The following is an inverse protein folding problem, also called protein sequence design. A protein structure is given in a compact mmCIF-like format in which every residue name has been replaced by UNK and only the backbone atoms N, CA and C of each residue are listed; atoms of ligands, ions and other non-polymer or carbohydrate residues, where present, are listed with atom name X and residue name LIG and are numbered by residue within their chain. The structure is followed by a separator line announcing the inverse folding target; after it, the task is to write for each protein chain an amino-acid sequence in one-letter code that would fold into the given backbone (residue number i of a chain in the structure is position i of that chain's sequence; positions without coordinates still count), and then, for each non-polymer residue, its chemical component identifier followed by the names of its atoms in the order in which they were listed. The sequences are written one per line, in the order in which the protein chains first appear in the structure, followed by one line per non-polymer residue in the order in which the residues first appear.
data_IF_052060590410
#
_entry.id   IF_052060590410
#
_cell.length_a   1.000
_cell.length_b   1.000
_cell.length_c   1.000
_cell.angle_alpha   90.00
_cell.angle_beta   90.00
_cell.angle_gamma   90.00
#
_symmetry.space_group_name_H-M   'P 1'
#
loop_
_entity.id
_entity.type
_entity.pdbx_description
1 polymer ?
#
# COMPACT_ATOMS: atom_id res chain seq x y z
N UNK A 1 -9.92 71.86 74.28
CA UNK A 1 -9.60 71.25 72.86
C UNK A 1 -9.06 70.29 73.26
N UNK A 2 -9.96 69.09 73.08
CA UNK A 2 -9.56 67.51 73.05
C UNK A 2 -9.98 66.73 71.76
N UNK A 3 -8.61 66.53 71.26
CA UNK A 3 -8.40 65.74 70.06
C UNK A 3 -8.42 64.22 70.47
N UNK A 4 -9.63 63.50 69.93
CA UNK A 4 -10.04 62.37 70.22
C UNK A 4 -8.65 61.57 69.02
N UNK A 5 -7.75 61.14 69.98
CA UNK A 5 -7.24 60.31 69.04
C UNK A 5 -7.69 58.58 68.98
N UNK A 6 -8.09 58.09 67.78
CA UNK A 6 -8.70 57.20 67.45
C UNK A 6 -7.88 55.99 68.21
N UNK A 7 -8.83 55.00 68.70
CA UNK A 7 -7.92 53.61 69.76
C UNK A 7 -7.50 53.24 68.40
N UNK A 8 -6.37 52.39 68.81
CA UNK A 8 -5.80 51.63 68.20
C UNK A 8 -6.14 50.52 67.29
N UNK A 9 -7.22 49.85 68.08
CA UNK A 9 -8.07 48.66 68.04
C UNK A 9 -8.89 49.38 66.55
N UNK A 10 -9.51 50.43 66.21
CA UNK A 10 -10.64 51.09 65.38
C UNK A 10 -9.39 51.24 64.43
N UNK A 11 -8.25 51.41 64.03
CA UNK A 11 -7.47 51.58 63.41
C UNK A 11 -6.73 50.25 62.50
N UNK A 12 -6.98 48.96 63.69
CA UNK A 12 -6.55 47.59 63.26
C UNK A 12 -7.56 47.05 62.52
N UNK A 13 -9.00 47.29 62.76
CA UNK A 13 -9.94 46.99 62.08
C UNK A 13 -10.48 47.51 60.64
N UNK A 14 -10.78 48.76 60.67
CA UNK A 14 -10.06 49.61 58.75
C UNK A 14 -8.95 48.95 58.65
N UNK A 15 -7.91 48.61 58.73
CA UNK A 15 -6.87 48.08 58.22
C UNK A 15 -6.50 46.61 57.37
N UNK A 16 -7.54 45.61 58.86
CA UNK A 16 -8.56 44.08 58.66
C UNK A 16 -9.42 44.41 56.98
N UNK A 17 -10.75 45.06 57.43
CA UNK A 17 -11.16 45.26 56.44
C UNK A 17 -10.79 45.55 55.18
N UNK A 18 -9.97 46.46 55.36
CA UNK A 18 -9.38 46.90 53.82
C UNK A 18 -8.47 45.89 53.16
N UNK A 19 -8.01 45.41 53.87
CA UNK A 19 -7.26 43.74 53.14
C UNK A 19 -8.01 42.55 52.63
N UNK A 20 -9.55 42.24 53.84
CA UNK A 20 -10.13 41.10 53.04
C UNK A 20 -10.73 41.95 51.76
N UNK A 21 -11.23 42.90 51.60
CA UNK A 21 -11.37 43.57 50.41
C UNK A 21 -10.69 43.38 49.35
N UNK A 22 -9.33 43.68 49.42
CA UNK A 22 -8.36 43.73 48.61
C UNK A 22 -8.23 42.13 48.16
N UNK A 23 -8.64 41.33 49.10
CA UNK A 23 -8.75 40.05 48.89
C UNK A 23 -9.60 39.40 48.05
N UNK A 24 -10.60 40.10 48.40
CA UNK A 24 -12.19 39.41 47.77
C UNK A 24 -12.16 40.18 46.27
N UNK A 25 -11.62 41.03 46.21
CA UNK A 25 -11.57 41.90 44.61
C UNK A 25 -10.68 41.20 44.05
N UNK A 26 -9.29 41.07 44.44
CA UNK A 26 -8.12 40.03 43.63
C UNK A 26 -9.43 38.64 42.94
N UNK A 27 -9.70 37.88 44.35
CA UNK A 27 -10.42 36.94 43.42
C UNK A 27 -11.37 36.87 42.63
N UNK A 28 -12.18 38.04 42.69
CA UNK A 28 -13.31 38.04 42.02
C UNK A 28 -12.51 38.36 40.19
N UNK A 29 -11.15 39.33 40.17
CA UNK A 29 -10.79 39.67 39.14
C UNK A 29 -10.22 38.30 38.76
N UNK A 30 -9.17 37.40 38.97
CA UNK A 30 -9.10 36.20 38.68
C UNK A 30 -10.27 35.04 38.15
N UNK A 31 -11.48 34.69 38.97
CA UNK A 31 -12.54 34.39 38.26
C UNK A 31 -12.91 34.83 36.67
N UNK A 32 -12.63 36.65 36.80
CA UNK A 32 -13.36 36.90 35.95
C UNK A 32 -12.62 37.02 34.61
N UNK A 33 -11.07 36.98 34.68
CA UNK A 33 -9.93 36.48 33.92
C UNK A 33 -10.50 34.97 33.64
N UNK A 34 -10.67 34.21 33.84
CA UNK A 34 -10.83 32.33 33.75
C UNK A 34 -12.19 32.49 32.72
N UNK A 35 -13.06 32.88 33.60
CA UNK A 35 -14.54 33.28 32.57
C UNK A 35 -14.35 33.39 31.15
N UNK A 36 -13.52 34.74 30.64
CA UNK A 36 -12.95 35.58 29.73
C UNK A 36 -12.07 34.12 28.94
N UNK A 37 -11.09 33.53 29.48
CA UNK A 37 -10.36 32.71 28.91
C UNK A 37 -11.07 31.96 28.51
N UNK A 38 -12.22 31.40 29.02
CA UNK A 38 -13.07 29.87 28.83
C UNK A 38 -13.92 30.35 27.96
N UNK A 39 -14.49 31.43 27.61
CA UNK A 39 -15.13 31.94 26.36
C UNK A 39 -14.83 32.29 25.17
N UNK A 40 -13.87 32.90 25.54
CA UNK A 40 -12.62 33.05 24.33
C UNK A 40 -12.27 31.65 23.80
N UNK A 41 -11.66 30.69 24.68
CA UNK A 41 -11.41 29.34 24.20
C UNK A 41 -12.54 28.67 23.34
N UNK A 42 -13.61 28.82 24.00
CA UNK A 42 -14.67 28.27 23.50
C UNK A 42 -15.42 28.29 22.54
N UNK A 43 -15.37 29.73 22.31
CA UNK A 43 -15.79 30.61 20.98
C UNK A 43 -15.03 30.15 19.56
N UNK A 44 -13.32 30.29 20.05
CA UNK A 44 -12.49 29.95 18.88
C UNK A 44 -12.42 28.25 18.76
N UNK A 45 -13.27 27.57 19.30
CA UNK A 45 -13.20 26.09 19.10
C UNK A 45 -14.51 25.63 19.03
N UNK A 46 -15.43 26.79 18.72
CA UNK A 46 -16.99 26.53 18.03
C UNK A 46 -16.71 27.09 16.69
N UNK A 47 -15.51 28.27 16.79
CA UNK A 47 -15.71 28.95 14.90
C UNK A 47 -14.70 27.70 14.13
N UNK A 48 -13.62 26.87 14.71
CA UNK A 48 -12.83 26.06 13.90
C UNK A 48 -14.05 24.57 13.77
N UNK A 49 -15.32 24.30 14.89
CA UNK A 49 -15.42 23.07 14.58
C UNK A 49 -16.67 23.54 13.46
N UNK A 50 -17.07 24.82 13.36
CA UNK A 50 -18.25 25.29 12.56
C UNK A 50 -17.62 25.11 10.90
N UNK A 51 -16.36 25.85 10.56
CA UNK A 51 -15.46 25.54 9.51
C UNK A 51 -15.39 24.47 8.94
N UNK A 52 -14.44 23.19 9.92
CA UNK A 52 -14.82 22.02 9.25
C UNK A 52 -16.13 21.31 9.10
N UNK A 53 -17.34 21.61 9.65
CA UNK A 53 -18.67 21.07 9.40
C UNK A 53 -18.96 21.12 8.01
N UNK A 54 -18.58 22.31 7.58
CA UNK A 54 -19.61 22.62 6.42
C UNK A 54 -18.40 22.83 5.28
N UNK A 55 -17.13 22.24 4.73
CA UNK A 55 -16.01 22.02 3.75
C UNK A 55 -16.63 21.13 2.71
N UNK A 56 -16.90 21.77 1.49
CA UNK A 56 -17.29 21.45 0.54
C UNK A 56 -16.28 20.34 0.19
N UNK A 57 -16.17 19.03 -0.45
CA UNK A 57 -15.53 18.18 -1.09
C UNK A 57 -15.09 19.11 -2.24
N UNK A 58 -13.60 19.09 -2.93
CA UNK A 58 -13.02 19.48 -3.82
C UNK A 58 -12.27 17.95 -4.37
N UNK A 59 -12.79 17.60 -5.94
CA UNK A 59 -12.45 16.55 -6.34
C UNK A 59 -10.68 17.03 -7.34
N UNK A 60 -10.13 16.31 -7.37
CA UNK A 60 -8.67 16.82 -7.90
C UNK A 60 -8.49 15.90 -8.85
N UNK A 61 -7.74 15.63 -10.57
CA UNK A 61 -7.80 14.58 -11.20
C UNK A 61 -6.45 13.97 -10.34
N UNK A 62 -6.35 12.71 -10.66
CA UNK A 62 -5.31 12.03 -9.78
C UNK A 62 -4.39 11.82 -10.90
N UNK A 63 -4.16 12.10 -12.30
CA UNK A 63 -3.13 12.48 -13.38
C UNK A 63 -2.55 13.11 -12.87
N UNK A 64 -3.05 14.31 -11.92
CA UNK A 64 -1.78 15.52 -11.66
C UNK A 64 -0.98 14.88 -10.68
N UNK A 65 -0.82 13.41 -10.04
CA UNK A 65 0.10 13.16 -9.28
C UNK A 65 1.29 12.11 -9.58
N UNK A 66 1.86 11.63 -9.20
CA UNK A 66 2.90 10.48 -9.33
C UNK A 66 2.43 8.88 -9.23
N UNK A 67 2.32 8.22 -10.40
CA UNK A 67 2.21 6.81 -10.29
C UNK A 67 3.10 5.75 -10.20
N UNK A 68 3.22 4.77 -9.03
CA UNK A 68 4.03 4.03 -9.00
C UNK A 68 4.05 2.46 -9.99
N UNK A 69 4.51 1.77 -9.16
CA UNK A 69 3.68 0.54 -9.91
C UNK A 69 4.39 0.09 -11.55
N UNK A 70 4.31 0.92 -12.36
CA UNK A 70 4.75 0.74 -13.75
C UNK A 70 5.76 0.13 -13.71
N UNK A 71 5.57 -0.45 -14.92
CA UNK A 71 7.01 -1.68 -15.45
C UNK A 71 7.52 -0.98 -17.17
N UNK A 72 6.34 0.08 -17.68
CA UNK A 72 6.65 0.95 -18.56
C UNK A 72 5.28 2.14 -18.79
N UNK A 73 5.77 2.88 -19.08
CA UNK A 73 4.46 4.51 -19.45
C UNK A 73 3.52 4.25 -20.56
N UNK A 74 4.09 3.43 -21.72
CA UNK A 74 3.31 2.48 -23.46
C UNK A 74 2.32 2.21 -22.88
N UNK A 75 1.47 1.95 -21.75
CA UNK A 75 -0.16 1.64 -21.72
C UNK A 75 -0.62 2.13 -22.68
N UNK A 76 -1.89 1.30 -22.96
CA UNK A 76 -3.13 2.10 -23.46
C UNK A 76 -3.85 2.90 -22.52
N UNK A 77 -4.04 2.55 -21.34
CA UNK A 77 -4.31 3.31 -20.22
C UNK A 77 -3.70 3.69 -19.15
N UNK A 78 -3.92 5.04 -18.56
CA UNK A 78 -2.83 5.43 -17.11
C UNK A 78 -2.47 4.12 -16.08
N UNK A 79 -3.40 3.39 -15.87
CA UNK A 79 -3.70 2.83 -14.74
C UNK A 79 -3.80 1.47 -14.77
N UNK A 80 -3.54 0.58 -16.18
CA UNK A 80 -2.82 -0.45 -16.56
C UNK A 80 -1.20 -1.04 -16.65
N UNK A 81 -0.87 -2.05 -16.69
CA UNK A 81 0.31 -2.84 -16.34
C UNK A 81 1.20 -2.89 -17.64
N UNK A 82 0.58 -3.22 -18.45
CA UNK A 82 1.27 -4.12 -20.13
C UNK A 82 1.08 -2.97 -21.26
N UNK A 83 2.55 -2.86 -21.54
CA UNK A 83 2.86 -1.97 -22.57
C UNK A 83 1.37 -2.06 -23.64
N UNK A 84 1.16 -0.65 -24.64
CA UNK A 84 -0.42 -1.32 -25.67
C UNK A 84 0.02 -1.69 -26.65
N UNK A 85 1.75 -2.41 -27.43
CA UNK A 85 2.23 -2.92 -28.45
C UNK A 85 1.93 -5.05 -27.83
N UNK A 86 1.68 -4.88 -26.30
CA UNK A 86 1.03 -6.67 -26.62
C UNK A 86 0.23 -6.91 -26.79
N UNK A 87 -0.93 -5.67 -27.07
CA UNK A 87 -2.53 -6.21 -26.80
C UNK A 87 -3.23 -7.26 -28.08
N UNK A 88 -2.00 -6.90 -29.24
CA UNK A 88 -2.60 -8.49 -30.50
C UNK A 88 -1.16 -9.28 -30.37
N UNK A 89 -0.28 -9.08 -29.77
CA UNK A 89 0.57 -10.44 -29.10
C UNK A 89 0.70 -11.09 -28.18
N UNK A 90 -0.04 -11.08 -27.17
CA UNK A 90 -0.06 -11.97 -25.56
C UNK A 90 -1.25 -12.78 -25.95
N UNK A 91 -1.58 -13.58 -25.30
CA UNK A 91 -2.39 -14.44 -24.81
C UNK A 91 -3.84 -13.50 -24.68
N UNK A 92 -4.82 -13.79 -24.96
CA UNK A 92 -6.15 -12.81 -24.46
C UNK A 92 -5.80 -12.58 -22.96
N UNK A 93 -5.99 -14.03 -22.20
CA UNK A 93 -6.30 -14.01 -21.13
C UNK A 93 -4.56 -13.36 -20.27
N UNK A 94 -4.00 -13.01 -20.88
CA UNK A 94 -2.64 -12.48 -20.20
C UNK A 94 -2.85 -10.85 -20.57
N UNK A 95 -2.90 -10.18 -21.55
CA UNK A 95 -3.83 -9.05 -21.61
C UNK A 95 -4.70 -8.83 -20.81
N UNK A 96 -5.91 -9.21 -20.83
CA UNK A 96 -7.24 -8.89 -19.82
C UNK A 96 -6.75 -8.66 -18.44
N UNK A 97 -5.40 -9.38 -18.16
CA UNK A 97 -5.10 -9.46 -16.71
C UNK A 97 -4.03 -8.36 -16.48
N UNK A 98 -3.66 -7.40 -17.54
CA UNK A 98 -2.55 -6.93 -18.02
C UNK A 98 -3.60 -4.58 -16.92
N UNK A 99 -4.73 -5.41 -17.77
CA UNK A 99 -5.33 -4.31 -17.68
C UNK A 99 -5.94 -3.73 -16.39
N UNK A 100 -5.54 -5.10 -15.28
CA UNK A 100 -6.24 -4.82 -13.88
C UNK A 100 -4.88 -3.72 -13.25
N UNK A 101 -5.18 -3.13 -12.28
CA UNK A 101 -4.40 -1.97 -11.53
C UNK A 101 -3.54 -2.03 -9.97
N UNK A 102 -3.24 -3.70 -9.92
CA UNK A 102 -2.67 -4.47 -9.17
C UNK A 102 -1.16 -4.11 -9.35
N UNK A 103 -0.47 -3.32 -7.50
CA UNK A 103 0.60 -2.73 -7.33
C UNK A 103 0.60 -1.58 -7.56
N UNK A 104 -0.08 -0.99 -8.68
CA UNK A 104 0.00 0.61 -8.74
C UNK A 104 -0.63 1.57 -7.78
N UNK A 105 0.33 2.61 -7.37
CA UNK A 105 -0.26 3.64 -6.52
C UNK A 105 -0.15 4.41 -6.83
N UNK A 106 -0.78 5.89 -6.08
CA UNK A 106 -0.45 7.39 -6.36
C UNK A 106 -0.30 7.69 -4.95
N UNK A 107 0.97 8.78 -5.67
CA UNK A 107 1.13 9.63 -4.32
C UNK A 107 0.76 10.80 -4.20
N UNK A 108 0.81 11.28 -3.03
CA UNK A 108 0.27 12.98 -3.32
C UNK A 108 0.52 13.11 -1.46
N UNK A 109 0.17 14.29 -1.45
CA UNK A 109 -0.15 15.17 -0.07
C UNK A 109 -0.90 16.14 0.15
N UNK A 110 -1.36 16.25 1.37
CA UNK A 110 -2.50 17.45 1.65
C UNK A 110 -2.47 17.83 3.26
N UNK A 111 -2.75 18.81 3.25
CA UNK A 111 -2.93 19.24 4.96
C UNK A 111 -4.89 19.32 4.77
N UNK A 112 -5.37 18.45 4.22
CA UNK A 112 -6.82 18.16 4.51
C UNK A 112 -7.33 17.52 5.30
N UNK A 113 -8.37 17.98 6.36
CA UNK A 113 -9.44 16.94 7.65
C UNK A 113 -10.16 15.58 6.84
N UNK A 114 -10.25 15.81 5.17
CA UNK A 114 -10.48 14.76 4.84
C UNK A 114 -9.61 14.33 3.96
N UNK A 115 -9.93 12.79 3.34
CA UNK A 115 -9.67 12.33 2.16
C UNK A 115 -10.73 11.47 1.86
N UNK A 116 -10.95 11.47 0.82
CA UNK A 116 -12.10 11.00 -0.26
C UNK A 116 -11.45 10.51 -1.80
N UNK A 117 -12.03 9.80 -2.57
CA UNK A 117 -12.03 9.39 -3.58
C UNK A 117 -13.11 9.27 -4.44
N UNK A 118 -13.07 9.62 -5.93
CA UNK A 118 -13.98 9.09 -7.10
C UNK A 118 -13.46 7.91 -7.60
N UNK A 119 -13.75 7.01 -7.72
CA UNK A 119 -13.07 6.43 -9.15
C UNK A 119 -14.16 5.21 -9.56
N UNK A 120 -13.76 5.26 -11.04
CA UNK A 120 -14.41 4.13 -12.03
C UNK A 120 -13.81 2.87 -12.04
N UNK A 121 -14.33 1.74 -12.28
CA UNK A 121 -13.58 0.39 -12.97
C UNK A 121 -14.31 0.09 -13.97
N UNK A 122 -13.65 -0.89 -14.74
CA UNK A 122 -13.41 -1.19 -16.15
C UNK A 122 -14.14 -2.20 -16.20
N UNK A 123 -14.65 -2.96 -15.14
CA UNK A 123 -15.85 -4.46 -15.05
C UNK A 123 -16.61 -4.65 -14.24
N UNK A 124 -16.49 -3.77 -13.40
CA UNK A 124 -17.31 -4.59 -12.27
C UNK A 124 -17.43 -5.31 -11.55
N UNK A 125 -16.05 -5.95 -11.43
CA UNK A 125 -15.80 -7.18 -11.04
C UNK A 125 -16.03 -7.83 -9.97
N UNK A 126 -17.05 -9.39 -9.39
CA UNK A 126 -17.01 -9.99 -8.18
C UNK A 126 -16.81 -11.42 -8.42
N UNK A 127 -16.11 -11.94 -7.54
CA UNK A 127 -15.53 -12.68 -6.87
C UNK A 127 -16.06 -13.73 -5.63
N UNK A 128 -16.15 -14.87 -5.51
CA UNK A 128 -16.88 -15.61 -4.46
C UNK A 128 -15.65 -16.17 -3.44
N UNK A 129 -14.69 -15.50 -3.61
CA UNK A 129 -13.48 -15.73 -2.82
C UNK A 129 -13.01 -14.62 -2.54
N UNK A 130 -12.91 -13.56 -2.99
CA UNK A 130 -12.60 -12.32 -2.82
C UNK A 130 -13.57 -11.03 -2.03
N UNK A 131 -12.92 -10.19 -1.67
CA UNK A 131 -13.78 -9.71 -0.70
C UNK A 131 -13.75 -7.95 -1.93
N UNK A 132 -15.34 -7.91 -1.97
CA UNK A 132 -15.10 -6.02 -3.41
C UNK A 132 -14.03 -5.13 -2.97
N UNK A 133 -13.75 -5.11 -1.67
CA UNK A 133 -12.63 -4.01 -1.22
C UNK A 133 -11.21 -4.65 -1.77
N UNK A 134 -10.59 -5.90 -1.91
CA UNK A 134 -9.59 -6.20 -2.47
C UNK A 134 -9.56 -6.20 -4.17
N UNK A 135 -10.64 -6.61 -4.84
CA UNK A 135 -10.82 -6.81 -5.90
C UNK A 135 -11.08 -5.41 -6.70
N UNK A 136 -11.78 -4.30 -6.65
CA UNK A 136 -11.86 -3.24 -6.82
C UNK A 136 -12.12 -2.06 -5.87
N UNK A 137 -11.35 -2.41 -4.64
CA UNK A 137 -11.27 -1.04 -4.03
C UNK A 137 -10.32 -0.77 -3.97
N UNK A 138 -10.03 0.79 -2.89
CA UNK A 138 -8.74 1.81 -2.64
C UNK A 138 -8.51 1.38 -1.26
N UNK A 139 -6.50 1.33 -1.29
CA UNK A 139 -6.16 1.70 -0.17
C UNK A 139 -5.67 2.92 0.13
N UNK A 140 -5.52 3.71 1.38
CA UNK A 140 -5.40 4.95 1.51
C UNK A 140 -3.97 4.74 2.95
N UNK A 141 -2.51 4.85 2.95
CA UNK A 141 -1.76 5.33 3.89
C UNK A 141 -1.14 6.33 3.78
N UNK A 142 -1.07 6.92 5.19
CA UNK A 142 -0.17 8.22 5.37
C UNK A 142 1.09 7.67 5.90
N UNK A 143 1.70 8.53 5.64
CA UNK A 143 3.19 8.63 6.51
C UNK A 143 3.59 9.23 7.35
N UNK A 144 3.46 8.58 8.46
CA UNK A 144 4.09 8.86 9.61
C UNK A 144 5.29 8.47 10.42
N UNK A 145 6.05 8.86 11.06
CA UNK A 145 7.30 8.45 11.35
C UNK A 145 8.15 7.96 11.00
N UNK A 146 8.12 8.08 9.53
CA UNK A 146 8.99 6.84 8.36
C UNK A 146 8.51 6.06 8.10
N UNK A 147 7.38 5.80 8.63
CA UNK A 147 6.18 4.66 8.48
C UNK A 147 5.16 4.68 7.67
N UNK A 148 4.77 3.75 6.63
CA UNK A 148 3.26 3.74 6.14
C UNK A 148 2.37 3.41 7.11
N UNK A 149 1.14 4.49 7.53
CA UNK A 149 0.26 3.89 8.42
C UNK A 149 -0.91 3.49 7.57
N UNK A 150 -2.10 2.66 7.99
CA UNK A 150 -3.31 2.49 7.35
C UNK A 150 -3.85 3.80 7.84
N UNK A 151 -4.36 4.30 6.86
CA UNK A 151 -5.39 5.23 6.90
C UNK A 151 -6.55 5.33 6.66
N UNK A 152 -6.91 4.35 5.34
CA UNK A 152 -8.93 3.80 5.77
C UNK A 152 -8.55 3.12 3.87
N UNK A 153 -9.89 2.43 3.61
CA UNK A 153 -10.27 1.88 2.88
C UNK A 153 -11.30 3.34 1.28
N UNK A 154 -11.12 3.18 0.51
CA UNK A 154 -12.22 3.10 -0.94
C UNK A 154 -13.13 1.96 -0.78
N UNK A 155 -14.69 1.62 -0.23
CA UNK A 155 -15.11 0.80 -0.35
C UNK A 155 -15.80 0.80 -1.28
N UNK A 156 -16.28 -0.10 -3.07
CA UNK A 156 -16.74 0.16 -4.06
C UNK A 156 -18.24 -0.17 -3.68
N UNK A 157 -19.38 0.51 -4.29
CA UNK A 157 -20.50 -0.19 -4.43
C UNK A 157 -20.65 -0.72 -5.97
N UNK A 158 -19.94 -0.41 -6.88
CA UNK A 158 -20.37 -0.72 -8.14
C UNK A 158 -19.43 -0.55 -9.35
N UNK A 159 -19.56 -0.31 -10.69
CA UNK A 159 -18.58 0.46 -11.52
C UNK A 159 -18.07 1.99 -11.34
N UNK A 160 -18.67 2.87 -10.73
CA UNK A 160 -18.42 4.05 -10.49
C UNK A 160 -18.79 4.33 -8.53
N UNK A 161 -17.65 4.79 -8.08
CA UNK A 161 -17.29 4.25 -6.91
C UNK A 161 -17.20 5.79 -5.99
N UNK A 162 -17.61 6.42 -4.70
CA UNK A 162 -16.94 7.43 -4.37
C UNK A 162 -16.92 7.15 -2.86
N UNK A 163 -16.28 7.79 -2.06
CA UNK A 163 -15.95 7.23 -0.46
C UNK A 163 -15.23 8.57 -0.21
N UNK A 164 -16.02 8.65 1.03
CA UNK A 164 -14.39 9.10 2.23
C UNK A 164 -13.70 8.37 2.70
N UNK A 165 -12.62 8.10 2.73
CA UNK A 165 -11.99 7.04 3.04
C UNK A 165 -11.39 7.00 4.52
N UNK A 166 -10.89 8.93 5.08
CA UNK A 166 -10.92 9.41 6.62
C UNK A 166 -11.17 10.46 6.38
N UNK A 167 -11.32 10.98 8.02
CA UNK A 167 -12.17 12.08 7.93
C UNK A 167 -11.62 12.75 9.84
N UNK A 168 -12.20 13.88 9.93
CA UNK A 168 -11.81 14.41 11.24
C UNK A 168 -10.50 14.73 11.59
N UNK A 169 -9.80 14.63 11.11
CA UNK A 169 -8.00 14.96 10.50
C UNK A 169 -7.96 16.20 11.09
N UNK A 170 -6.51 16.75 12.36
CA UNK A 170 -6.10 18.18 12.20
C UNK A 170 -5.29 18.41 10.39
N UNK A 171 -5.65 19.89 10.77
CA UNK A 171 -5.39 20.20 9.10
C UNK A 171 -3.86 20.35 9.36
N UNK A 172 -2.96 19.05 9.18
CA UNK A 172 -1.75 18.99 8.93
C UNK A 172 -1.14 18.55 7.61
N UNK A 173 -0.21 18.77 7.26
CA UNK A 173 0.40 18.44 5.69
C UNK A 173 0.82 16.78 6.17
N UNK A 174 0.30 15.89 5.08
CA UNK A 174 0.69 14.90 5.57
C UNK A 174 0.74 13.86 3.87
N UNK A 175 1.95 12.98 3.74
CA UNK A 175 2.21 12.57 2.68
C UNK A 175 1.57 10.94 2.86
N UNK A 176 0.78 10.44 1.30
CA UNK A 176 0.18 9.83 1.39
C UNK A 176 -0.15 8.96 0.28
N UNK A 177 -0.06 7.08 0.37
CA UNK A 177 0.48 6.49 -0.29
C UNK A 177 -1.19 5.83 -0.90
N UNK A 178 -1.67 6.29 -2.15
CA UNK A 178 -3.15 5.57 -2.42
C UNK A 178 -2.91 4.30 -3.26
N UNK A 179 -3.22 3.03 -2.88
CA UNK A 179 -3.15 1.36 -3.62
C UNK A 179 -4.62 1.67 -4.58
N UNK A 180 -4.38 1.28 -5.33
CA UNK A 180 -5.52 0.75 -6.39
C UNK A 180 -5.62 -1.06 -6.67
N UNK A 181 -7.09 -0.80 -7.21
CA UNK A 181 -7.44 -2.21 -7.08
C UNK A 181 -6.96 -3.67 -7.72
N UNK A 182 -7.35 -4.54 -7.51
CA UNK A 182 -6.34 -5.55 -7.14
C UNK A 182 -6.87 -6.37 -8.22
N UNK A 183 -7.96 -6.57 -8.38
CA UNK A 183 -8.80 -7.80 -9.54
C UNK A 183 -9.46 -6.90 -10.68
N UNK A 184 -9.69 -5.91 -10.80
CA UNK A 184 -10.17 -4.77 -12.20
C UNK A 184 -9.58 -3.97 -12.07
N UNK A 185 -9.56 -2.92 -13.32
CA UNK A 185 -8.84 -1.98 -13.98
C UNK A 185 -9.34 -0.44 -13.13
N UNK A 186 -8.61 0.29 -12.79
CA UNK A 186 -9.29 1.34 -12.41
C UNK A 186 -9.45 2.38 -14.08
N UNK A 187 -10.25 3.23 -14.17
CA UNK A 187 -10.29 3.13 -15.77
C UNK A 187 -10.64 5.31 -15.21
N UNK A 188 -11.17 5.64 -14.06
CA UNK A 188 -10.95 7.24 -13.23
C UNK A 188 -10.51 7.24 -12.27
N UNK A 189 -10.25 8.03 -11.77
CA UNK A 189 -9.94 8.62 -10.49
C UNK A 189 -9.65 9.94 -10.25
N UNK A 190 -9.89 10.14 -9.14
CA UNK A 190 -10.22 11.78 -8.41
C UNK A 190 -10.06 11.75 -6.50
N UNK A 191 -8.90 12.36 -6.42
CA UNK A 191 -8.54 12.33 -5.39
C UNK A 191 -9.21 13.96 -4.48
N UNK A 192 -10.57 13.60 -3.54
CA UNK A 192 -11.42 14.85 -2.67
C UNK A 192 -10.71 15.24 -1.50
N UNK A 193 -10.17 16.54 -1.07
CA UNK A 193 -10.34 17.22 -0.50
C UNK A 193 -11.27 18.23 -0.10
N UNK A 194 -11.34 19.21 1.20
CA UNK A 194 -12.01 20.22 1.71
C UNK A 194 -11.31 21.49 1.00
N UNK A 195 -12.20 21.89 0.90
CA UNK A 195 -12.62 23.22 -0.18
C UNK A 195 -11.54 24.22 0.28
N UNK A 196 -11.31 24.38 1.43
CA UNK A 196 -9.79 25.24 1.81
C UNK A 196 -8.60 25.02 2.28
N UNK A 197 -8.34 23.32 1.54
CA UNK A 197 -7.24 22.77 1.73
C UNK A 197 -6.00 22.48 0.65
N UNK A 198 -5.12 22.46 0.68
CA UNK A 198 -4.12 21.85 -0.12
C UNK A 198 -4.12 20.38 -0.61
N UNK A 199 -3.64 20.13 -1.88
CA UNK A 199 -3.14 19.00 -2.40
C UNK A 199 -2.07 19.31 -3.59
N UNK A 200 -0.88 18.67 -3.66
CA UNK A 200 0.26 18.61 -4.18
C UNK A 200 0.62 17.43 -4.52
N UNK A 201 1.92 17.31 -5.49
CA UNK A 201 2.80 16.34 -5.72
C UNK A 201 3.43 15.72 -3.90
N UNK A 202 4.47 14.48 -3.93
CA UNK A 202 4.87 14.21 -2.51
C UNK A 202 6.26 14.92 -2.66
N UNK A 203 6.59 15.38 -1.59
CA UNK A 203 7.36 16.03 -0.71
C UNK A 203 8.56 15.17 -0.89
N UNK A 204 8.30 14.04 -0.21
CA UNK A 204 9.59 13.00 0.09
C UNK A 204 9.34 12.04 -0.66
N UNK A 205 10.66 11.12 -1.65
CA UNK A 205 10.33 10.18 -2.46
C UNK A 205 10.84 9.26 -1.62
N UNK A 206 9.26 8.64 -1.06
CA UNK A 206 9.09 7.47 -0.89
C UNK A 206 7.82 6.59 -1.15
N UNK A 207 7.43 5.68 -1.87
CA UNK A 207 8.95 4.86 -1.86
C UNK A 207 10.05 4.94 -2.45
N UNK A 208 10.81 4.87 -3.10
CA UNK A 208 12.01 5.58 -3.80
C UNK A 208 11.96 4.72 -4.42
N UNK A 209 11.90 5.07 -6.28
CA UNK A 209 11.29 4.72 -7.34
C UNK A 209 12.78 4.07 -7.86
N UNK A 210 14.01 4.88 -7.52
CA UNK A 210 15.00 4.40 -8.41
C UNK A 210 15.31 3.17 -8.53
N UNK A 211 15.38 2.01 -9.40
CA UNK A 211 15.60 0.80 -9.31
C UNK A 211 14.91 0.09 -8.12
N UNK A 212 13.34 0.03 -8.64
CA UNK A 212 12.52 -0.95 -7.99
C UNK A 212 12.70 -2.41 -8.26
N UNK A 213 11.88 -3.21 -7.15
CA UNK A 213 11.99 -4.76 -6.82
C UNK A 213 11.03 -4.69 -7.98
N UNK A 214 11.29 -5.90 -9.01
CA UNK A 214 10.09 -6.42 -10.45
C UNK A 214 9.61 -7.59 -9.58
N UNK A 215 8.47 -7.62 -9.42
CA UNK A 215 7.91 -8.90 -9.16
C UNK A 215 7.38 -9.69 -10.62
N UNK A 216 7.27 -11.16 -10.85
CA UNK A 216 6.64 -11.49 -11.84
C UNK A 216 5.90 -12.95 -11.56
N UNK A 217 4.47 -13.35 -11.39
CA UNK A 217 4.14 -14.10 -10.50
C UNK A 217 2.30 -14.32 -10.90
N UNK A 218 1.87 -15.18 -10.48
CA UNK A 218 0.87 -16.00 -10.11
C UNK A 218 -0.74 -15.26 -9.77
N UNK A 219 -1.43 -15.52 -9.83
CA UNK A 219 -2.77 -14.95 -8.62
C UNK A 219 -2.37 -14.27 -7.01
N UNK A 220 -1.54 -15.26 -6.57
CA UNK A 220 -1.08 -14.96 -5.05
C UNK A 220 -0.27 -13.53 -5.29
N UNK A 221 0.49 -13.33 -6.29
CA UNK A 221 1.09 -12.65 -6.82
C UNK A 221 0.59 -11.15 -6.95
N UNK A 222 -0.47 -11.48 -7.84
CA UNK A 222 -1.86 -10.22 -7.77
C UNK A 222 -2.09 -10.15 -6.81
N UNK A 223 -1.99 -10.53 -5.88
CA UNK A 223 -3.05 -10.10 -4.56
C UNK A 223 -4.24 -11.11 -4.47
N UNK A 224 -4.86 -12.27 -4.82
CA UNK A 224 -5.79 -12.93 -5.09
C UNK A 224 -6.20 -13.36 -3.39
N UNK A 225 -7.18 -12.87 -2.88
CA UNK A 225 -7.69 -13.29 -1.59
C UNK A 225 -7.31 -12.25 -0.99
N UNK A 226 -6.47 -11.05 -1.27
CA UNK A 226 -6.43 -10.19 -0.34
C UNK A 226 -7.83 -9.11 0.50
N UNK A 227 -8.09 -8.95 1.30
CA UNK A 227 -8.86 -7.83 1.78
C UNK A 227 -8.96 -6.80 1.66
N UNK A 228 -7.93 -6.41 0.62
CA UNK A 228 -7.81 -5.07 0.54
C UNK A 228 -6.45 -4.91 -0.34
N UNK A 229 -6.09 -3.77 -0.81
CA UNK A 229 -4.99 -3.93 -2.17
C UNK A 229 -3.91 -3.42 -1.35
N UNK A 230 -3.77 -2.79 0.01
CA UNK A 230 -2.59 -2.93 0.64
C UNK A 230 -2.29 -4.04 1.31
N UNK A 231 -3.28 -5.23 1.27
CA UNK A 231 -2.60 -6.60 1.84
C UNK A 231 -1.84 -7.44 1.12
N UNK A 232 -2.03 -6.59 -0.49
CA UNK A 232 -1.07 -7.71 -1.48
C UNK A 232 0.33 -7.48 -0.57
N UNK A 233 0.95 -8.72 -0.76
CA UNK A 233 2.59 -9.00 -0.08
C UNK A 233 3.32 -7.88 -1.01
N UNK A 234 3.06 -7.97 -1.71
CA UNK A 234 4.03 -6.82 -2.85
C UNK A 234 3.76 -4.78 -2.47
N UNK A 235 2.41 -4.54 -2.15
CA UNK A 235 2.49 -3.75 -1.61
C UNK A 235 3.13 -3.43 -0.08
N UNK A 236 2.75 -4.32 0.86
CA UNK A 236 3.24 -4.98 2.19
C UNK A 236 4.87 -4.39 1.91
N UNK A 237 5.50 -4.85 1.37
CA UNK A 237 7.10 -5.14 1.08
C UNK A 237 7.39 -3.80 0.65
N UNK A 238 6.97 -3.19 -0.55
CA UNK A 238 7.31 -1.75 -0.67
C UNK A 238 7.23 -0.62 0.26
N UNK A 239 6.00 -0.74 1.53
CA UNK A 239 6.20 -0.18 2.60
C UNK A 239 7.29 -0.31 3.60
N UNK A 240 7.99 -1.86 3.47
CA UNK A 240 8.70 -1.89 4.79
C UNK A 240 9.74 -1.76 4.20
N UNK A 241 10.27 -1.98 2.88
CA UNK A 241 11.68 -1.48 2.02
C UNK A 241 11.51 0.11 1.70
N UNK A 242 10.52 1.00 2.27
CA UNK A 242 10.41 1.87 1.42
C UNK A 242 10.80 2.24 -0.37
N UNK A 243 10.83 1.28 -1.23
CA UNK A 243 11.24 0.95 -2.35
C UNK A 243 9.54 0.30 -2.90
N UNK A 244 9.74 1.11 -4.65
CA UNK A 244 8.88 0.75 -5.49
C UNK A 244 8.95 -0.68 -5.89
N UNK A 245 7.58 -1.29 -5.52
CA UNK A 245 7.55 -2.63 -6.37
C UNK A 245 6.69 -2.61 -7.23
N UNK A 246 7.37 -3.38 -8.33
CA UNK A 246 6.21 -3.74 -9.49
C UNK A 246 5.66 -5.05 -9.51
N UNK A 247 4.65 -4.75 -9.52
CA UNK A 247 3.50 -5.90 -9.52
C UNK A 247 3.41 -6.40 -10.87
N UNK A 248 3.81 -7.51 -11.57
CA UNK A 248 3.24 -8.46 -12.73
C UNK A 248 2.92 -9.84 -12.18
N UNK A 249 1.73 -9.53 -11.21
CA UNK A 249 0.88 -10.75 -11.61
C UNK A 249 -0.41 -11.10 -12.07
N UNK A 250 -0.28 -12.07 -12.65
CA UNK A 250 -1.49 -12.42 -13.50
C UNK A 250 -2.04 -13.85 -13.05
N UNK A 251 -3.12 -13.75 -12.54
CA UNK A 251 -4.07 -15.12 -12.09
C UNK A 251 -4.76 -16.17 -13.17
N UNK A 252 -3.69 -16.94 -12.73
CA UNK A 252 -3.41 -18.50 -13.64
C UNK A 252 -2.73 -18.38 -14.74
N UNK A 253 -2.04 -17.71 -14.99
CA UNK A 253 -1.37 -16.81 -16.41
C UNK A 253 -0.08 -16.70 -16.48
N UNK A 254 0.56 -16.74 -15.53
CA UNK A 254 1.87 -16.97 -15.52
C UNK A 254 2.48 -17.94 -15.75
N UNK A 255 2.33 -18.12 -17.28
CA UNK A 255 2.86 -19.47 -18.00
C UNK A 255 3.92 -19.24 -18.91
N UNK A 256 5.20 -17.98 -18.16
CA UNK A 256 6.48 -17.72 -18.85
C UNK A 256 6.50 -17.32 -20.17
N UNK A 257 5.64 -16.45 -20.34
CA UNK A 257 5.13 -15.86 -21.99
C UNK A 257 6.45 -15.01 -22.13
N UNK A 258 7.55 -15.41 -23.50
CA UNK A 258 8.91 -14.90 -23.42
C UNK A 258 7.99 -13.11 -23.78
N UNK A 259 7.19 -12.75 -24.19
CA UNK A 259 6.99 -11.14 -24.36
C UNK A 259 7.02 -10.45 -22.73
N UNK A 260 6.65 -10.90 -21.71
CA UNK A 260 6.41 -10.72 -20.55
C UNK A 260 8.03 -11.05 -19.79
N UNK A 261 8.92 -11.78 -20.40
CA UNK A 261 10.20 -11.38 -19.86
C UNK A 261 10.92 -9.94 -20.62
N UNK A 262 10.25 -9.37 -21.98
CA UNK A 262 11.30 -8.48 -22.38
C UNK A 262 10.61 -7.12 -21.76
N UNK A 263 9.27 -7.05 -21.14
CA UNK A 263 8.61 -6.53 -20.38
C UNK A 263 9.75 -5.75 -19.01
N UNK A 264 9.84 -6.83 -18.24
CA UNK A 264 10.61 -7.08 -17.16
C UNK A 264 12.35 -6.69 -17.38
N UNK A 265 12.55 -7.22 -18.50
CA UNK A 265 14.42 -7.03 -18.94
C UNK A 265 13.89 -5.62 -18.96
N UNK A 266 13.26 -4.56 -19.61
CA UNK A 266 13.31 -3.07 -20.09
C UNK A 266 13.04 -2.50 -18.24
N UNK A 267 13.06 -2.73 -17.15
CA UNK A 267 12.95 -2.01 -16.20
C UNK A 267 14.42 -2.40 -15.31
N UNK A 268 15.04 -1.07 -15.36
CA UNK A 268 16.31 -1.19 -14.21
C UNK A 268 15.85 -1.83 -13.19
N UNK A 269 15.87 -2.74 -12.48
CA UNK A 269 15.41 -2.84 -11.32
C UNK A 269 16.75 -3.74 -10.41
N UNK A 270 16.52 -3.54 -8.66
CA UNK A 270 17.31 -3.84 -7.92
C UNK A 270 17.30 -5.53 -7.82
N UNK A 271 16.45 -6.01 -7.98
CA UNK A 271 15.92 -7.30 -7.83
C UNK A 271 14.75 -8.03 -8.43
N UNK A 272 15.03 -9.14 -8.99
CA UNK A 272 13.60 -9.71 -9.81
C UNK A 272 13.59 -10.79 -9.38
N UNK A 273 12.26 -11.12 -8.75
CA UNK A 273 11.45 -11.99 -8.47
C UNK A 273 10.55 -12.81 -9.16
N UNK A 274 11.10 -13.86 -9.64
CA UNK A 274 10.04 -15.07 -10.65
C UNK A 274 9.32 -16.01 -9.77
N UNK A 275 8.10 -15.81 -9.36
CA UNK A 275 6.89 -16.37 -8.80
C UNK A 275 6.14 -17.53 -9.66
N UNK A 276 6.45 -17.83 -10.66
CA UNK A 276 5.75 -18.25 -11.58
C UNK A 276 5.32 -20.04 -11.31
N UNK A 277 5.74 -21.00 -10.41
CA UNK A 277 5.73 -22.35 -10.46
C UNK A 277 4.29 -22.97 -10.19
N UNK A 278 3.46 -21.37 -9.32
CA UNK A 278 2.22 -22.19 -9.46
C UNK A 278 1.61 -22.82 -10.63
N UNK A 279 1.89 -21.55 -11.23
CA UNK A 279 0.60 -21.56 -12.72
C UNK A 279 1.30 -22.82 -13.59
N UNK A 280 2.82 -22.51 -13.88
CA UNK A 280 3.23 -23.08 -14.81
C UNK A 280 2.96 -24.80 -14.86
N UNK A 281 3.17 -25.64 -15.95
CA UNK A 281 3.22 -26.82 -15.58
C UNK A 281 4.75 -27.15 -15.73
N UNK A 282 5.13 -28.64 -15.13
CA UNK A 282 6.24 -29.09 -15.68
C UNK A 282 7.05 -29.09 -17.22
N UNK A 283 5.81 -29.11 -18.15
CA UNK A 283 6.98 -29.14 -19.11
C UNK A 283 7.05 -27.51 -19.68
N UNK A 284 6.20 -26.43 -19.51
CA UNK A 284 6.31 -24.85 -19.32
C UNK A 284 7.43 -24.28 -18.67
N UNK A 285 7.96 -25.09 -17.38
CA UNK A 285 8.94 -25.02 -16.36
C UNK A 285 10.68 -25.54 -17.09
N UNK A 286 9.94 -26.29 -17.70
CA UNK A 286 11.32 -27.34 -18.44
C UNK A 286 11.53 -26.11 -19.84
N UNK A 287 10.61 -26.34 -20.56
CA UNK A 287 10.79 -25.28 -21.77
C UNK A 287 11.20 -24.08 -21.60
N UNK A 288 10.84 -23.20 -20.92
CA UNK A 288 10.62 -22.15 -20.73
C UNK A 288 11.51 -21.12 -19.72
N UNK A 289 11.11 -21.67 -18.60
CA UNK A 289 11.61 -20.83 -17.88
C UNK A 289 13.42 -20.49 -17.80
N UNK A 290 14.47 -21.12 -18.41
CA UNK A 290 15.62 -20.60 -18.79
C UNK A 290 15.72 -20.10 -19.88
N UNK A 291 14.83 -19.75 -21.07
CA UNK A 291 14.92 -18.60 -21.34
C UNK A 291 14.15 -17.16 -21.68
N UNK A 292 12.80 -17.69 -20.26
CA UNK A 292 12.92 -16.39 -19.98
C UNK A 292 13.74 -15.96 -18.73
N UNK A 293 14.55 -16.37 -18.21
CA UNK A 293 15.45 -15.93 -17.46
C UNK A 293 16.68 -15.34 -18.32
N UNK A 294 17.05 -16.27 -19.48
CA UNK A 294 18.10 -15.43 -20.15
C UNK A 294 17.98 -14.51 -20.72
N UNK A 295 16.34 -13.75 -21.34
CA UNK A 295 16.19 -12.83 -21.96
C UNK A 295 16.42 -11.86 -20.81
N UNK A 296 16.09 -11.70 -19.22
CA UNK A 296 16.37 -10.82 -18.42
C UNK A 296 17.67 -10.96 -17.92
N UNK A 297 18.19 -11.89 -18.20
CA UNK A 297 19.86 -11.56 -18.00
C UNK A 297 20.83 -10.91 -18.59
N UNK A 298 20.46 -11.27 -19.76
CA UNK A 298 21.29 -10.55 -20.99
C UNK A 298 21.21 -9.30 -21.27
N UNK A 299 19.69 -8.31 -20.41
CA UNK A 299 19.67 -6.71 -20.49
C UNK A 299 20.74 -6.52 -18.70
N UNK A 300 20.74 -7.37 -17.94
CA UNK A 300 20.77 -6.83 -16.37
C UNK A 300 21.67 -8.10 -16.14
N UNK A 301 23.47 -8.28 -16.81
CA UNK A 301 23.76 -9.26 -15.89
C UNK A 301 24.64 -9.63 -14.49
N UNK A 302 23.96 -8.10 -13.89
CA UNK A 302 24.53 -8.23 -12.13
C UNK A 302 23.56 -8.03 -11.32
N UNK A 303 22.48 -7.93 -12.03
CA UNK A 303 21.08 -7.89 -11.19
C UNK A 303 20.31 -9.10 -10.27
N UNK A 304 20.44 -9.01 -9.16
CA UNK A 304 19.84 -10.53 -8.59
C UNK A 304 18.71 -10.76 -9.30
N UNK A 305 19.03 -12.02 -9.50
CA UNK A 305 17.20 -12.97 -9.60
C UNK A 305 16.94 -13.80 -9.11
N UNK A 306 15.40 -13.65 -7.98
CA UNK A 306 15.51 -14.45 -7.46
C UNK A 306 14.29 -15.83 -7.94
N UNK A 307 14.56 -16.85 -7.34
CA UNK A 307 13.37 -17.67 -8.14
C UNK A 307 13.08 -18.27 -6.45
N UNK A 308 10.82 -18.75 -7.19
CA UNK A 308 10.29 -18.55 -5.86
C UNK A 308 10.08 -20.00 -5.88
N UNK A 309 10.21 -20.96 -4.79
CA UNK A 309 9.74 -22.53 -4.96
C UNK A 309 7.55 -21.99 -4.97
N UNK A 310 6.87 -23.23 -5.21
CA UNK A 310 5.63 -23.41 -5.39
C UNK A 310 5.33 -23.16 -3.35
N UNK A 311 4.33 -22.79 -2.75
CA UNK A 311 3.81 -23.09 -1.78
C UNK A 311 3.86 -24.20 -1.42
N UNK A 312 3.68 -24.64 -0.21
CA UNK A 312 3.06 -25.86 0.55
C UNK A 312 2.03 -25.84 0.51
N UNK A 313 0.91 -26.12 0.04
CA UNK A 313 -0.70 -25.90 0.96
C UNK A 313 -0.93 -26.49 1.74
N UNK A 314 -1.57 -26.32 2.57
CA UNK A 314 -1.97 -27.04 3.55
C UNK A 314 -2.84 -28.21 3.54
N UNK A 315 -3.48 -27.96 2.05
CA UNK A 315 -4.60 -29.31 2.15
C UNK A 315 -3.91 -30.43 1.16
N UNK A 316 -2.53 -29.82 1.00
CA UNK A 316 -1.70 -30.94 -0.32
C UNK A 316 -1.44 -32.14 0.83
N UNK A 317 -1.89 -31.80 2.61
CA UNK A 317 -1.41 -33.37 3.24
C UNK A 317 -3.13 -34.21 3.02
N UNK A 318 -3.80 -33.72 2.78
CA UNK A 318 -5.27 -34.45 2.77
C UNK A 318 -5.39 -34.65 0.67
N UNK A 319 -4.66 -33.98 -0.28
CA UNK A 319 -4.79 -34.36 -1.45
C UNK A 319 -3.81 -35.15 -1.91
N UNK A 320 -3.76 -36.12 -2.13
CA UNK A 320 -2.43 -37.16 -2.87
C UNK A 320 -1.71 -36.14 -4.20
N UNK A 321 -2.74 -35.33 -5.30
CA UNK A 321 -2.51 -35.32 -6.40
C UNK A 321 -1.96 -33.93 -6.13
N UNK A 322 -2.74 -33.30 -5.17
CA UNK A 322 -2.11 -31.55 -5.30
C UNK A 322 -1.06 -31.42 -4.85
N UNK A 323 -0.34 -32.61 -3.38
CA UNK A 323 0.89 -32.85 -3.14
C UNK A 323 2.69 -33.19 -4.15
N UNK A 324 1.69 -33.84 -4.88
CA UNK A 324 2.68 -34.81 -6.14
C UNK A 324 2.67 -33.56 -7.22
N UNK A 325 1.73 -32.85 -7.10
CA UNK A 325 1.84 -32.03 -8.24
C UNK A 325 2.78 -30.17 -7.66
N UNK A 326 3.04 -30.08 -6.72
CA UNK A 326 3.94 -29.17 -5.88
C UNK A 326 4.80 -29.57 -6.03
N UNK A 327 5.46 -31.19 -5.73
CA UNK A 327 6.22 -31.68 -5.58
C UNK A 327 7.21 -31.51 -7.12
N UNK A 328 6.72 -32.52 -8.01
CA UNK A 328 7.07 -32.23 -9.08
C UNK A 328 7.36 -30.99 -9.78
N UNK A 329 6.74 -29.52 -9.60
CA UNK A 329 6.86 -28.42 -10.24
C UNK A 329 8.03 -27.98 -9.38
N UNK A 330 8.47 -28.03 -8.20
CA UNK A 330 9.60 -28.01 -7.35
C UNK A 330 10.75 -28.26 -7.57
N UNK A 331 10.27 -29.68 -7.95
CA UNK A 331 11.93 -30.35 -8.20
C UNK A 331 12.33 -30.34 -9.27
N UNK A 332 11.08 -29.54 -10.16
CA UNK A 332 11.64 -29.17 -12.02
C UNK A 332 12.64 -27.86 -11.90
N UNK A 333 11.68 -26.82 -11.39
CA UNK A 333 12.33 -25.62 -11.09
C UNK A 333 13.98 -25.84 -10.52
N UNK A 334 14.09 -26.72 -9.35
CA UNK A 334 15.79 -26.64 -9.04
C UNK A 334 16.33 -27.43 -10.08
N UNK A 335 16.24 -28.54 -10.87
CA UNK A 335 16.97 -29.02 -12.03
C UNK A 335 17.28 -27.52 -12.86
N UNK A 336 16.06 -26.89 -13.48
CA UNK A 336 16.26 -25.57 -14.32
C UNK A 336 17.62 -24.95 -13.33
N UNK A 337 17.35 -24.04 -11.77
CA UNK A 337 17.77 -23.86 -11.08
C UNK A 337 19.44 -24.51 -11.38
N UNK A 338 19.85 -25.70 -10.88
CA UNK A 338 21.20 -26.42 -10.55
C UNK A 338 21.66 -26.04 -11.94
N UNK A 339 20.84 -26.23 -13.43
CA UNK A 339 21.42 -25.99 -14.24
C UNK A 339 21.74 -24.63 -14.78
N UNK A 340 21.36 -23.56 -14.60
CA UNK A 340 22.11 -22.42 -14.47
C UNK A 340 23.75 -22.17 -13.58
N UNK A 341 23.54 -22.61 -12.75
CA UNK A 341 24.78 -22.63 -11.54
C UNK A 341 25.60 -23.27 -12.02
N UNK A 342 25.46 -24.57 -12.70
CA UNK A 342 26.71 -25.21 -13.43
C UNK A 342 27.31 -24.43 -14.75
N UNK A 343 26.49 -23.81 -15.38
CA UNK A 343 26.59 -23.04 -16.62
C UNK A 343 27.23 -21.69 -16.19
N UNK A 344 27.54 -21.53 -14.71
CA UNK A 344 28.56 -20.71 -13.95
C UNK A 344 27.24 -19.30 -13.77
N UNK A 345 26.34 -19.30 -14.45
CA UNK A 345 25.37 -18.04 -13.47
C UNK A 345 25.31 -17.48 -12.36
N UNK A 346 25.96 -16.25 -12.26
CA UNK A 346 25.56 -15.46 -10.91
C UNK A 346 24.55 -14.98 -10.15
N UNK A 347 24.26 -14.39 -9.24
CA UNK A 347 23.09 -13.50 -8.10
C UNK A 347 22.26 -14.41 -9.30
N UNK A 348 22.17 -15.25 -8.87
CA UNK A 348 20.78 -16.11 -9.12
C UNK A 348 20.61 -16.66 -7.79
N UNK A 349 19.09 -16.29 -6.98
CA UNK A 349 19.26 -17.39 -5.52
C UNK A 349 17.69 -18.01 -5.62
N UNK A 350 17.60 -19.24 -5.17
CA UNK A 350 16.59 -20.07 -4.60
C UNK A 350 15.88 -19.61 -3.65
N UNK A 351 14.81 -19.60 -3.64
CA UNK A 351 13.65 -19.15 -2.18
C UNK A 351 12.73 -20.19 -2.09
N UNK A 352 13.00 -21.22 -0.61
CA UNK A 352 12.36 -22.35 -0.60
C UNK A 352 10.88 -22.02 0.50
N UNK A 353 9.90 -22.78 -0.64
CA UNK A 353 8.41 -22.52 0.15
C UNK A 353 8.33 -23.41 1.55
N UNK A 354 9.50 -23.66 1.99
CA UNK A 354 9.45 -24.59 3.32
C UNK A 354 9.14 -22.86 4.03
N UNK A 355 8.26 -23.43 5.22
CA UNK A 355 7.66 -22.62 6.39
C UNK A 355 7.13 -21.11 5.67
N UNK A 356 6.85 -21.07 4.49
CA UNK A 356 5.96 -19.84 3.50
C UNK A 356 5.07 -19.27 3.83
N UNK A 357 3.35 -20.18 4.33
CA UNK A 357 2.53 -20.11 4.86
C UNK A 357 2.39 -20.41 6.23
N UNK A 358 3.70 -20.31 7.07
CA UNK A 358 3.25 -21.09 7.98
C UNK A 358 2.64 -22.93 8.47
N UNK A 359 2.61 -23.16 9.41
CA UNK A 359 1.77 -24.99 9.73
C UNK A 359 0.59 -25.01 10.25
N UNK A 360 -0.35 -23.54 10.75
CA UNK A 360 -1.36 -23.63 11.37
C UNK A 360 -2.99 -24.35 10.42
N UNK A 361 -2.63 -24.16 9.13
CA UNK A 361 -3.50 -24.57 8.27
C UNK A 361 -4.30 -22.94 7.39
N UNK A 362 -4.13 -21.70 8.44
CA UNK A 362 -4.76 -20.67 8.32
C UNK A 362 -4.56 -19.71 7.29
N UNK A 363 -3.45 -19.88 6.46
CA UNK A 363 -2.85 -18.97 5.27
C UNK A 363 -3.77 -18.88 4.08
N UNK A 364 -4.64 -19.68 4.01
CA UNK A 364 -5.27 -19.81 2.80
C UNK A 364 -6.74 -19.66 2.84
N UNK A 365 -7.41 -18.94 2.00
CA UNK A 365 -9.05 -18.99 1.67
C UNK A 365 -9.35 -19.93 1.09
N UNK A 366 -9.10 -20.49 0.06
CA UNK A 366 -9.19 -21.27 -0.47
C UNK A 366 -8.60 -22.87 -0.85
N UNK A 367 -7.83 -22.86 -0.03
CA UNK A 367 -6.38 -24.14 -0.08
C UNK A 367 -5.25 -23.26 -0.93
N UNK A 368 -5.20 -22.21 -1.82
CA UNK A 368 -4.34 -22.06 -2.69
C UNK A 368 -4.25 -20.54 -2.54
N UNK A 369 -5.21 -19.56 -2.52
CA UNK A 369 -4.76 -18.11 -2.20
C UNK A 369 -4.82 -17.73 -0.75
N UNK A 370 -4.10 -16.73 -0.74
CA UNK A 370 -3.84 -16.06 0.67
C UNK A 370 -4.74 -15.54 1.39
N UNK A 371 -5.08 -15.82 2.41
CA UNK A 371 -5.98 -14.87 3.41
C UNK A 371 -4.57 -13.82 4.15
N UNK A 372 -5.03 -12.69 4.12
CA UNK A 372 -3.94 -11.33 4.64
C UNK A 372 -3.15 -11.74 5.77
N UNK A 373 -3.16 -12.81 6.51
CA UNK A 373 -2.02 -13.94 7.24
C UNK A 373 -0.68 -14.73 6.15
N UNK A 374 -1.52 -14.78 5.38
CA UNK A 374 -0.34 -15.74 4.45
C UNK A 374 0.19 -14.74 3.93
N UNK A 375 -0.41 -13.83 2.97
CA UNK A 375 0.06 -12.35 2.56
C UNK A 375 1.52 -11.49 3.61
N UNK A 376 0.73 -12.14 4.64
CA UNK A 376 1.76 -11.04 5.66
C UNK A 376 3.19 -12.24 6.19
N UNK A 377 2.53 -13.33 6.41
CA UNK A 377 4.13 -14.51 6.14
C UNK A 377 4.49 -14.41 5.01
N UNK A 378 4.51 -14.05 4.07
CA UNK A 378 4.90 -14.14 2.77
C UNK A 378 6.18 -13.20 2.58
N UNK A 379 5.29 -11.77 2.80
CA UNK A 379 6.00 -10.88 3.13
C UNK A 379 7.43 -10.63 3.79
N UNK A 380 6.82 -11.87 5.10
CA UNK A 380 8.13 -11.36 6.23
C UNK A 380 9.27 -12.71 5.92
N UNK A 381 8.69 -13.48 4.92
CA UNK A 381 10.17 -14.49 4.69
C UNK A 381 10.36 -13.58 3.59
N UNK A 382 10.18 -12.89 1.98
CA UNK A 382 10.46 -12.10 1.51
C UNK A 382 11.49 -10.99 2.01
N UNK A 383 11.05 -10.54 3.02
CA UNK A 383 11.90 -8.65 3.14
C UNK A 383 12.76 -9.04 3.65
N UNK A 384 14.04 -10.24 4.24
CA UNK A 384 15.29 -9.92 4.83
C UNK A 384 15.94 -10.52 3.61
N UNK A 385 15.74 -11.20 2.43
CA UNK A 385 16.07 -12.18 1.44
C UNK A 385 15.99 -10.33 0.34
N UNK A 386 14.91 -10.02 0.06
CA UNK A 386 15.50 -8.92 -0.52
C UNK A 386 16.26 -7.66 0.14
N UNK A 387 15.82 -7.33 1.24
CA UNK A 387 16.90 -6.15 1.68
C UNK A 387 18.37 -6.80 1.96
N UNK A 388 18.75 -7.61 1.83
CA UNK A 388 19.95 -8.16 1.82
C UNK A 388 20.69 -7.79 -0.03
N UNK A 389 19.54 -8.10 -0.81
CA UNK A 389 20.03 -7.65 -2.00
C UNK A 389 19.63 -6.17 -3.08
N UNK A 390 18.81 -5.77 -1.98
CA UNK A 390 18.76 -4.19 -2.43
C UNK A 390 19.85 -3.72 -2.04
N UNK A 391 20.74 -3.26 -3.09
CA UNK A 391 21.94 -2.40 -2.86
C UNK A 391 21.70 -0.73 -2.24
N UNK A 392 21.63 0.04 -1.18
CA UNK A 392 21.75 1.07 -0.84
C UNK A 392 22.57 1.98 -1.32
N UNK A 393 22.38 3.05 -1.86
CA UNK A 393 23.08 3.72 -3.06
C UNK A 393 23.61 5.15 -1.40
#
# INVERSE_FOLDING_TARGET
MFRRSASICELIDAKRKKIVFLQETLYLWEILNIIYNMKTKSFLLCLVLAVSANAQVVYHDASAFPLLGKATETTLTRYERLPDSLQNISRKPLWELGRNSAGLAIRFRSNSTRIAAKWDVLLDRNMNHMTPTGIKGLDLYCLQDGKWMFAGSGRPQGKANETTMVKDMLPEEREYLLYLSLYDGVTSLSIGVDSLSQISGPAVELPVRNKPVVFYGTSILQGGCASRPGMAHTNILERWLNRECINLGFSGNALLDLEIAHVIAGVDASVFVLDFVPNASVEQIKERADKFYSIIRSKHPDTPILFVENPVFTHSRFNGTAAKEVKDKNETLHTVFQSLKKRGEKNIYLLSSKDMIGHDGEATVDGVHFTDLGFMRYAEMLYPVLKKHIKTE
#
